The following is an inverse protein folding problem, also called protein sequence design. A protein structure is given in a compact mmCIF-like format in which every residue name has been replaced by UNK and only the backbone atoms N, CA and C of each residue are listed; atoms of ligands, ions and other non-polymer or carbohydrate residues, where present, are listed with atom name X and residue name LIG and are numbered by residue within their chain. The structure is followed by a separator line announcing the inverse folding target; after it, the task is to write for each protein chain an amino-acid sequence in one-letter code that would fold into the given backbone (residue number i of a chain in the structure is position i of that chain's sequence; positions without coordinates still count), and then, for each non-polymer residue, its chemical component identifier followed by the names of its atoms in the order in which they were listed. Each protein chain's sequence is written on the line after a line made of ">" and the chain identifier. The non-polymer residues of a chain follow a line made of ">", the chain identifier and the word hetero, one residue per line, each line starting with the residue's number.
data_IF_809862983822
#
_entry.id   IF_809862983822
#
_cell.length_a   1.000
_cell.length_b   1.000
_cell.length_c   1.000
_cell.angle_alpha   90.00
_cell.angle_beta   90.00
_cell.angle_gamma   90.00
#
_symmetry.space_group_name_H-M   'P 1'
#
loop_
_entity.id
_entity.type
_entity.pdbx_description
1 polymer ?
#
# COMPACT_ATOMS: atom_id res chain seq x y z
N UNK A 1 12.33 1.40 -12.29
CA UNK A 1 11.85 0.30 -11.78
C UNK A 1 11.93 -0.86 -12.37
N UNK A 2 12.39 -1.08 -13.50
CA UNK A 2 12.38 -2.69 -14.25
C UNK A 2 14.21 -3.09 -13.66
N UNK A 3 15.42 -2.06 -13.70
CA UNK A 3 16.33 -1.91 -12.90
C UNK A 3 16.36 -2.62 -11.76
N UNK A 4 15.21 -2.13 -11.34
CA UNK A 4 14.74 -2.57 -9.43
C UNK A 4 14.45 -3.97 -9.77
N UNK A 5 13.54 -4.40 -10.92
CA UNK A 5 13.19 -5.87 -10.64
C UNK A 5 14.45 -6.85 -11.01
N UNK A 6 14.75 -6.31 -11.57
CA UNK A 6 16.39 -7.39 -12.05
C UNK A 6 17.44 -7.33 -10.90
N UNK A 7 17.65 -6.05 -10.04
CA UNK A 7 18.37 -6.17 -8.76
C UNK A 7 17.26 -6.90 -7.88
N UNK A 8 16.26 -6.80 -7.50
CA UNK A 8 15.40 -8.17 -7.11
C UNK A 8 15.62 -10.03 -7.36
N UNK A 9 16.03 -9.60 -8.67
CA UNK A 9 16.32 -11.30 -9.54
C UNK A 9 14.81 -11.65 -9.53
N UNK A 10 13.84 -10.67 -9.94
CA UNK A 10 12.45 -10.79 -10.61
C UNK A 10 12.81 -11.72 -11.93
N UNK A 11 11.69 -13.24 -12.39
CA UNK A 11 12.41 -13.52 -13.22
C UNK A 11 11.75 -12.83 -14.53
N UNK A 12 12.78 -12.59 -15.59
CA UNK A 12 12.83 -12.45 -16.89
C UNK A 12 11.64 -12.24 -17.87
N UNK A 13 11.02 -13.44 -17.94
CA UNK A 13 9.77 -13.55 -18.35
C UNK A 13 8.75 -12.75 -18.07
N UNK A 14 8.74 -12.95 -16.57
CA UNK A 14 7.82 -11.31 -15.60
C UNK A 14 8.05 -9.87 -16.44
N UNK A 15 9.65 -9.85 -16.40
CA UNK A 15 9.94 -8.48 -17.14
C UNK A 15 9.40 -7.93 -18.46
N UNK A 16 10.08 -8.87 -18.98
CA UNK A 16 9.10 -9.13 -20.64
C UNK A 16 7.78 -8.80 -20.37
N UNK A 17 7.40 -9.43 -19.84
CA UNK A 17 5.95 -9.68 -20.07
C UNK A 17 5.13 -8.02 -19.57
N UNK A 18 5.53 -7.35 -18.92
CA UNK A 18 5.62 -5.71 -18.46
C UNK A 18 5.99 -5.08 -19.52
N UNK A 19 7.19 -5.23 -20.13
CA UNK A 19 7.42 -4.16 -20.61
C UNK A 19 6.57 -4.64 -22.14
N UNK A 20 6.12 -5.62 -22.82
CA UNK A 20 5.15 -5.66 -23.57
C UNK A 20 3.66 -5.14 -23.56
N UNK A 21 3.09 -5.46 -22.13
CA UNK A 21 2.22 -4.73 -21.68
C UNK A 21 2.26 -3.38 -22.00
N UNK A 22 3.47 -2.66 -21.34
CA UNK A 22 3.68 -1.24 -22.17
C UNK A 22 3.54 -0.46 -23.65
N UNK A 23 4.38 -1.39 -24.13
CA UNK A 23 4.04 -1.43 -25.76
C UNK A 23 2.62 -1.03 -26.20
N UNK A 24 2.08 -2.14 -25.52
CA UNK A 24 0.68 -2.61 -25.98
C UNK A 24 -0.97 -1.53 -25.71
N UNK A 25 0.03 -0.82 -24.26
CA UNK A 25 -1.17 -0.26 -23.84
C UNK A 25 -0.27 1.00 -23.47
N UNK A 26 0.64 1.90 -24.20
CA UNK A 26 0.82 3.17 -24.11
C UNK A 26 0.05 3.98 -23.00
N UNK A 27 0.85 4.87 -21.94
CA UNK A 27 -0.26 5.13 -20.77
C UNK A 27 -0.81 6.97 -21.73
N UNK A 28 -2.02 6.95 -21.02
CA UNK A 28 -2.76 8.02 -21.66
C UNK A 28 -1.74 8.93 -21.15
N UNK A 29 -2.17 10.70 -22.04
CA UNK A 29 -1.44 11.68 -21.64
C UNK A 29 -2.49 12.61 -20.90
N UNK A 30 -3.58 11.97 -20.41
CA UNK A 30 -4.24 12.39 -18.94
C UNK A 30 -3.77 11.19 -17.41
N UNK A 31 -4.35 11.82 -16.96
CA UNK A 31 -4.41 10.98 -15.60
C UNK A 31 -2.77 10.87 -14.41
N UNK A 32 -2.89 10.85 -13.44
CA UNK A 32 -2.18 10.85 -12.41
C UNK A 32 -1.58 9.72 -12.25
N UNK A 33 0.24 9.94 -12.91
CA UNK A 33 0.77 8.40 -12.58
C UNK A 33 1.30 8.43 -11.04
N UNK A 34 1.22 7.03 -10.67
CA UNK A 34 2.34 6.96 -9.38
C UNK A 34 3.00 7.23 -8.96
N UNK A 35 3.47 7.94 -8.10
CA UNK A 35 4.83 8.08 -7.83
C UNK A 35 4.74 7.68 -6.27
N UNK A 36 5.63 6.50 -6.22
CA UNK A 36 5.77 5.45 -5.08
C UNK A 36 6.69 5.95 -3.95
N UNK A 37 6.92 6.38 -2.90
CA UNK A 37 7.87 6.89 -1.64
C UNK A 37 8.91 5.61 -1.70
N UNK A 38 8.25 4.41 -1.46
CA UNK A 38 9.26 3.97 -1.07
C UNK A 38 9.17 2.16 -2.08
N UNK A 39 10.17 1.26 -2.03
CA UNK A 39 9.88 0.44 -2.90
C UNK A 39 9.84 -0.48 -1.75
N UNK A 40 8.44 -2.02 -2.56
CA UNK A 40 8.85 -2.89 -1.58
C UNK A 40 9.49 -4.15 -1.85
N UNK A 41 10.25 -4.46 -1.02
CA UNK A 41 10.71 -5.87 -1.24
C UNK A 41 10.22 -7.16 -0.75
N UNK A 42 10.83 -8.10 -1.97
CA UNK A 42 10.24 -9.23 -1.40
C UNK A 42 9.71 -10.05 -3.23
N UNK A 43 10.66 -11.04 -3.66
CA UNK A 43 10.06 -11.43 -4.76
C UNK A 43 9.00 -11.97 -4.57
N UNK A 44 9.09 -13.52 -4.19
CA UNK A 44 7.77 -13.94 -4.88
C UNK A 44 6.53 -13.35 -4.42
N UNK A 45 6.37 -12.02 -3.74
CA UNK A 45 5.35 -11.18 -3.85
C UNK A 45 4.94 -10.41 -4.99
N UNK A 46 6.22 -10.36 -5.33
CA UNK A 46 6.63 -9.09 -6.92
C UNK A 46 6.05 -9.91 -7.72
N UNK A 47 6.44 -11.11 -8.03
CA UNK A 47 5.73 -12.33 -8.99
C UNK A 47 4.88 -12.43 -8.96
N UNK A 48 4.45 -13.31 -7.80
CA UNK A 48 2.92 -13.55 -7.92
C UNK A 48 1.83 -12.19 -8.38
N UNK A 49 2.09 -11.10 -8.15
CA UNK A 49 1.30 -10.10 -8.26
C UNK A 49 1.68 -9.36 -9.58
N UNK A 50 2.88 -9.60 -10.73
CA UNK A 50 3.25 -8.96 -11.56
C UNK A 50 2.43 -10.32 -12.58
N UNK A 51 2.24 -11.30 -12.29
CA UNK A 51 1.71 -12.27 -13.30
C UNK A 51 0.08 -12.22 -13.11
N UNK A 52 -0.48 -12.29 -11.95
CA UNK A 52 -1.90 -11.97 -11.73
C UNK A 52 -2.49 -10.83 -12.50
N UNK A 53 -1.63 -9.52 -12.74
CA UNK A 53 -2.05 -8.55 -13.31
C UNK A 53 -1.39 -8.70 -14.93
N UNK A 54 -0.72 -9.25 -15.38
CA UNK A 54 -0.60 -9.71 -16.60
C UNK A 54 -1.61 -10.77 -17.30
N UNK A 55 -2.00 -11.80 -16.31
CA UNK A 55 -3.30 -12.39 -16.27
C UNK A 55 -4.19 -11.61 -16.81
N UNK A 56 -4.79 -10.07 -16.28
CA UNK A 56 -5.67 -9.14 -16.31
C UNK A 56 -6.64 -9.44 -14.78
N UNK A 57 -6.04 -10.30 -14.27
CA UNK A 57 -6.65 -10.88 -12.58
C UNK A 57 -7.10 -9.30 -11.88
N UNK A 58 -7.61 -9.70 -10.92
CA UNK A 58 -8.02 -8.42 -9.82
C UNK A 58 -7.18 -9.16 -8.60
N UNK A 59 -6.18 -7.76 -7.83
CA UNK A 59 -5.92 -8.67 -6.77
C UNK A 59 -6.24 -8.08 -5.53
N UNK A 60 -6.41 -9.13 -4.42
CA UNK A 60 -6.79 -8.23 -3.04
C UNK A 60 -5.34 -8.51 -2.12
N UNK A 61 -4.79 -7.75 -2.07
CA UNK A 61 -3.60 -7.76 -0.82
C UNK A 61 -4.34 -7.86 0.28
N UNK A 62 -3.66 -8.90 1.25
CA UNK A 62 -4.46 -8.91 2.86
C UNK A 62 -3.09 -8.94 3.85
N UNK A 63 -3.31 -8.59 4.77
CA UNK A 63 -2.30 -8.53 5.65
C UNK A 63 -2.64 -7.63 6.82
N UNK A 64 -1.32 -8.06 7.47
CA UNK A 64 -1.34 -7.15 9.01
C UNK A 64 -0.98 -5.60 8.38
N UNK A 65 -1.12 -4.60 9.51
CA UNK A 65 -0.34 -3.67 9.05
C UNK A 65 1.16 -3.42 9.12
N UNK A 66 1.20 -2.44 8.72
CA UNK A 66 2.69 -2.40 8.08
C UNK A 66 3.47 -3.11 7.08
N UNK A 67 2.81 -4.33 6.55
CA UNK A 67 3.40 -5.10 5.37
C UNK A 67 3.69 -4.74 4.35
N UNK A 68 3.38 -3.40 3.85
CA UNK A 68 3.68 -3.03 2.77
C UNK A 68 2.58 -2.70 1.55
N UNK A 69 1.29 -3.47 1.86
CA UNK A 69 0.08 -3.14 0.95
C UNK A 69 -0.44 -2.41 -0.08
N UNK A 70 0.18 -1.36 0.47
CA UNK A 70 -0.34 0.41 -0.53
C UNK A 70 0.98 0.13 -1.13
N UNK A 71 2.34 0.37 -0.74
CA UNK A 71 3.43 0.65 -1.48
C UNK A 71 3.65 -0.61 -2.58
N UNK A 72 3.21 -1.69 -2.13
CA UNK A 72 3.04 -2.67 -3.64
C UNK A 72 2.68 -2.11 -4.46
N UNK A 73 0.85 -2.09 -4.07
CA UNK A 73 0.30 -1.64 -5.41
C UNK A 73 0.52 -0.19 -5.92
N UNK A 74 0.58 0.59 -5.25
CA UNK A 74 1.44 1.94 -5.90
C UNK A 74 2.51 1.26 -6.76
N UNK A 75 3.80 0.68 -6.44
CA UNK A 75 4.73 0.21 -7.12
C UNK A 75 4.32 -0.20 -8.35
N UNK A 76 3.28 -1.65 -8.17
CA UNK A 76 2.63 -1.91 -9.14
C UNK A 76 2.12 -1.15 -10.62
N UNK A 77 1.21 0.34 -10.06
CA UNK A 77 0.91 0.68 -10.95
C UNK A 77 1.86 1.54 -11.74
N UNK A 78 2.73 1.87 -11.12
CA UNK A 78 3.72 2.36 -11.53
C UNK A 78 4.70 1.81 -12.60
N UNK A 79 5.44 0.86 -12.31
CA UNK A 79 5.63 -0.12 -13.21
C UNK A 79 4.91 -0.68 -14.19
N UNK A 80 3.70 -1.01 -14.28
CA UNK A 80 2.81 -1.29 -15.68
C UNK A 80 2.94 -0.03 -16.24
N UNK A 81 3.50 1.17 -15.58
CA UNK A 81 3.14 2.80 -16.63
C UNK A 81 1.66 3.21 -16.96
N UNK A 82 1.11 3.03 -15.96
CA UNK A 82 -0.48 2.75 -16.14
C UNK A 82 -0.71 4.29 -15.38
N UNK A 83 -1.94 5.11 -15.12
CA UNK A 83 -2.41 5.90 -14.34
C UNK A 83 -2.91 5.46 -13.11
N UNK A 84 -2.96 6.05 -11.80
CA UNK A 84 -3.44 5.22 -10.51
C UNK A 84 -4.36 6.13 -10.04
N UNK A 85 -5.56 5.55 -9.37
CA UNK A 85 -6.80 5.98 -9.11
C UNK A 85 -7.56 5.39 -7.95
N UNK A 86 -7.17 6.34 -6.60
CA UNK A 86 -7.13 6.03 -5.53
C UNK A 86 -8.24 6.15 -4.62
N UNK A 87 -9.18 5.00 -4.15
CA UNK A 87 -10.52 4.89 -3.55
C UNK A 87 -10.17 4.20 -1.90
N UNK A 88 -9.71 5.21 -0.68
CA UNK A 88 -9.82 4.77 0.08
C UNK A 88 -11.37 4.66 1.16
N UNK A 89 -11.49 3.20 1.61
CA UNK A 89 -12.76 2.90 1.88
C UNK A 89 -13.04 3.31 3.56
N UNK A 90 -14.58 3.87 3.88
CA UNK A 90 -14.80 4.16 4.97
C UNK A 90 -16.32 3.11 5.34
N UNK A 91 -16.64 3.34 6.19
CA UNK A 91 -18.63 2.97 6.99
C UNK A 91 -19.40 3.46 6.24
N UNK A 92 -19.02 5.31 5.87
CA UNK A 92 -19.82 6.10 5.49
C UNK A 92 -20.01 5.88 4.00
N UNK A 93 -19.25 5.57 3.61
CA UNK A 93 -18.67 5.59 1.89
C UNK A 93 -20.25 5.33 1.16
N UNK A 94 -20.51 5.93 0.07
CA UNK A 94 -21.59 5.23 -0.64
C UNK A 94 -20.91 5.03 -2.44
N UNK A 95 -22.02 4.45 -3.38
CA UNK A 95 -21.63 3.86 -4.55
C UNK A 95 -21.19 4.91 -5.43
N UNK A 96 -21.78 6.38 -5.18
CA UNK A 96 -21.14 7.47 -5.98
C UNK A 96 -20.16 7.99 -5.83
N UNK A 97 -19.47 7.79 -4.67
CA UNK A 97 -17.78 8.10 -4.83
C UNK A 97 -17.14 7.61 -5.57
N UNK A 98 -17.27 5.92 -5.86
CA UNK A 98 -16.71 5.30 -6.58
C UNK A 98 -16.88 5.46 -8.43
N UNK A 99 -18.28 5.27 -8.75
CA UNK A 99 -19.00 5.21 -9.88
C UNK A 99 -19.05 7.03 -10.34
N UNK A 100 -19.16 8.03 -9.82
CA UNK A 100 -20.21 9.08 -10.23
C UNK A 100 -20.91 9.96 -9.61
N UNK A 101 -21.15 11.07 -9.77
CA UNK A 101 -22.45 11.57 -9.35
C UNK A 101 -22.65 12.61 -10.66
N UNK A 102 -24.04 13.00 -10.57
CA UNK A 102 -24.81 14.07 -11.92
C UNK A 102 -24.36 15.51 -11.61
N UNK A 103 -23.72 16.59 -11.98
CA UNK A 103 -23.46 17.72 -11.70
C UNK A 103 -24.28 18.50 -12.50
N UNK A 104 -24.55 19.90 -12.11
CA UNK A 104 -25.39 20.62 -13.06
C UNK A 104 -24.02 21.62 -13.48
N UNK A 105 -23.55 21.68 -14.80
CA UNK A 105 -22.71 22.81 -15.41
C UNK A 105 -22.97 23.25 -17.11
N UNK A 106 -23.09 24.44 -16.90
CA UNK A 106 -23.38 25.37 -18.16
C UNK A 106 -24.97 24.86 -18.69
N UNK A 107 -25.75 24.98 -17.75
CA UNK A 107 -27.32 25.03 -17.79
C UNK A 107 -27.82 23.57 -18.46
N UNK A 108 -26.93 22.19 -18.12
CA UNK A 108 -27.31 20.82 -18.51
C UNK A 108 -26.89 20.16 -17.37
N UNK A 109 -27.38 18.90 -17.05
CA UNK A 109 -27.20 18.26 -16.09
C UNK A 109 -25.79 16.94 -16.75
N UNK A 110 -24.76 17.11 -15.98
CA UNK A 110 -23.58 15.93 -16.82
C UNK A 110 -22.92 15.08 -15.72
N UNK A 111 -22.84 13.87 -16.24
CA UNK A 111 -21.90 13.18 -15.35
C UNK A 111 -20.82 12.91 -15.21
N UNK A 112 -20.10 13.32 -13.63
CA UNK A 112 -18.74 13.33 -13.17
C UNK A 112 -18.50 12.18 -12.90
N UNK A 113 -17.62 11.56 -13.76
CA UNK A 113 -16.87 9.88 -13.22
C UNK A 113 -16.22 10.20 -12.26
N UNK A 114 -16.64 8.83 -11.29
CA UNK A 114 -15.58 8.66 -10.11
C UNK A 114 -14.64 7.95 -10.16
N UNK A 115 -13.20 7.77 -9.05
CA UNK A 115 -12.57 7.01 -9.56
C UNK A 115 -12.34 5.83 -10.13
N UNK A 116 -13.27 4.82 -9.85
CA UNK A 116 -13.43 3.82 -10.25
C UNK A 116 -14.15 4.07 -12.11
N UNK A 117 -14.57 4.58 -12.35
CA UNK A 117 -14.67 5.15 -13.84
C UNK A 117 -13.98 5.04 -14.94
N UNK A 118 -13.20 6.16 -13.74
CA UNK A 118 -12.17 6.95 -14.52
C UNK A 118 -11.13 6.11 -14.57
N UNK A 119 -10.58 5.05 -13.82
CA UNK A 119 -9.81 4.06 -14.23
C UNK A 119 -10.34 2.59 -15.31
N UNK A 120 -11.40 2.70 -15.13
CA UNK A 120 -12.01 1.77 -15.90
C UNK A 120 -11.73 2.63 -17.33
N UNK A 121 -12.50 4.11 -17.78
CA UNK A 121 -12.60 4.49 -19.29
C UNK A 121 -11.04 4.05 -19.64
N UNK A 122 -9.55 4.66 -18.92
CA UNK A 122 -8.60 5.35 -19.49
C UNK A 122 -7.75 3.89 -18.96
N UNK A 123 -8.18 3.01 -18.80
CA UNK A 123 -7.39 1.99 -18.64
C UNK A 123 -6.03 1.95 -17.30
N UNK A 124 -6.55 2.61 -15.98
CA UNK A 124 -5.36 3.19 -15.31
C UNK A 124 -5.57 1.68 -14.01
N UNK A 125 -4.92 1.91 -13.22
CA UNK A 125 -4.62 1.08 -12.08
C UNK A 125 -5.83 1.55 -10.75
N UNK A 126 -6.68 1.08 -10.05
CA UNK A 126 -7.57 1.66 -9.28
C UNK A 126 -7.06 0.51 -7.81
N UNK A 127 -6.63 1.52 -6.71
CA UNK A 127 -6.32 0.77 -5.79
C UNK A 127 -7.52 1.28 -4.56
N UNK A 128 -7.98 0.21 -4.31
CA UNK A 128 -9.45 -0.15 -3.50
C UNK A 128 -8.51 -0.13 -2.05
N UNK A 129 -8.33 0.77 -1.43
CA UNK A 129 -7.78 0.85 -0.31
C UNK A 129 -8.58 0.54 1.11
N UNK A 130 -8.37 -0.47 1.77
CA UNK A 130 -9.40 -0.68 3.29
C UNK A 130 -10.34 -1.06 2.57
N UNK A 131 -10.57 -1.93 1.50
CA UNK A 131 -11.82 -2.20 0.97
C UNK A 131 -12.92 -2.95 2.40
N UNK A 132 -12.28 -3.48 2.89
CA UNK A 132 -13.38 -4.28 4.02
C UNK A 132 -13.67 -2.92 5.21
N UNK A 133 -13.19 -2.16 5.32
CA UNK A 133 -14.42 -1.18 5.99
C UNK A 133 -15.29 -0.42 5.48
N UNK A 134 -15.54 -1.03 3.81
CA UNK A 134 -16.69 -0.40 3.55
C UNK A 134 -17.85 -1.43 4.46
N UNK A 135 -19.34 -0.75 3.32
CA UNK A 135 -20.66 -1.55 3.88
C UNK A 135 -20.86 -2.25 2.76
N UNK A 136 -20.88 -3.74 2.25
CA UNK A 136 -21.41 -4.66 1.56
C UNK A 136 -22.45 -3.74 0.13
N UNK A 137 -23.18 -3.07 1.10
CA UNK A 137 -24.20 -2.16 -0.18
C UNK A 137 -23.28 -1.27 -1.36
N UNK A 138 -22.14 -0.32 -0.45
CA UNK A 138 -21.53 0.05 -1.23
C UNK A 138 -20.18 -0.51 -2.46
N UNK A 139 -20.43 -1.59 -1.88
CA UNK A 139 -19.35 -2.63 -2.79
C UNK A 139 -20.32 -2.87 -3.92
N UNK A 140 -21.83 -3.60 -3.95
CA UNK A 140 -21.96 -3.89 -4.98
C UNK A 140 -21.85 -3.68 -6.25
N UNK A 141 -21.61 -2.05 -6.58
CA UNK A 141 -21.36 -1.78 -7.70
C UNK A 141 -20.14 -2.32 -8.63
N UNK A 142 -19.30 -2.85 -7.84
CA UNK A 142 -18.11 -3.54 -8.32
C UNK A 142 -18.14 -4.62 -8.47
N UNK A 143 -18.84 -5.77 -8.30
CA UNK A 143 -19.30 -6.99 -8.62
C UNK A 143 -18.88 -7.34 -10.14
N UNK A 144 -19.78 -6.26 -11.18
CA UNK A 144 -19.22 -6.17 -12.43
C UNK A 144 -18.57 -5.91 -13.17
N UNK A 145 -18.23 -4.72 -12.21
CA UNK A 145 -16.72 -4.52 -12.80
C UNK A 145 -15.43 -5.39 -12.89
N UNK A 146 -15.66 -5.99 -11.81
CA UNK A 146 -14.04 -7.07 -11.11
C UNK A 146 -14.46 -8.33 -11.85
N UNK A 147 -15.64 -8.66 -12.45
CA UNK A 147 -16.05 -10.22 -13.04
C UNK A 147 -15.83 -10.15 -14.69
N UNK A 148 -16.05 -11.47 -15.04
CA UNK A 148 -16.47 -10.91 -16.28
C UNK A 148 -16.75 -10.75 -17.16
N UNK A 149 -17.70 -9.94 -16.62
CA UNK A 149 -18.68 -8.79 -17.97
C UNK A 149 -18.32 -7.86 -18.00
N UNK A 150 -16.50 -7.15 -17.25
CA UNK A 150 -15.74 -6.26 -17.15
C UNK A 150 -16.90 -4.35 -17.74
N UNK A 151 -17.89 -4.31 -16.70
CA UNK A 151 -18.62 -3.33 -17.21
C UNK A 151 -19.56 -2.50 -15.93
N UNK A 152 -19.44 -1.44 -16.06
CA UNK A 152 -20.41 -0.74 -14.97
C UNK A 152 -21.33 -0.13 -15.53
N UNK A 153 -22.21 -0.82 -14.93
CA UNK A 153 -23.70 -0.14 -15.40
C UNK A 153 -24.16 1.64 -14.26
N UNK A 154 -24.32 2.70 -14.72
CA UNK A 154 -24.79 3.42 -14.41
C UNK A 154 -25.77 4.30 -14.64
N UNK A 155 -26.47 4.28 -13.58
CA UNK A 155 -27.97 4.37 -13.97
C UNK A 155 -28.15 5.77 -14.30
N UNK A 156 -29.40 5.97 -15.49
CA UNK A 156 -29.61 6.66 -16.31
C UNK A 156 -28.64 7.06 -17.66
N UNK A 157 -27.24 6.03 -17.72
CA UNK A 157 -26.27 6.07 -19.01
C UNK A 157 -26.47 5.34 -19.44
N UNK A 158 -25.53 5.16 -20.11
CA UNK A 158 -24.83 3.93 -21.04
C UNK A 158 -24.11 3.08 -20.37
N UNK A 159 -24.06 1.72 -20.15
CA UNK A 159 -22.78 0.82 -19.83
C UNK A 159 -21.78 1.10 -20.05
N UNK A 160 -20.34 1.78 -19.58
CA UNK A 160 -19.10 1.69 -19.26
C UNK A 160 -18.46 0.32 -19.62
N UNK A 161 -17.61 -0.04 -20.85
CA UNK A 161 -16.85 -1.06 -20.78
C UNK A 161 -15.73 -0.70 -20.27
N UNK A 162 -14.80 -1.61 -19.53
CA UNK A 162 -14.07 -1.33 -18.64
C UNK A 162 -12.68 -1.99 -19.56
N UNK A 163 -11.83 -1.17 -20.03
CA UNK A 163 -10.95 -1.13 -20.76
C UNK A 163 -9.29 -2.34 -20.39
N UNK A 164 -9.21 -2.85 -21.60
CA UNK A 164 -8.55 -3.71 -21.52
C UNK A 164 -7.15 -3.90 -20.52
N UNK A 165 -6.77 -2.60 -20.36
CA UNK A 165 -5.57 -2.57 -19.81
C UNK A 165 -6.04 -1.82 -18.16
N UNK A 166 -7.05 -2.03 -17.09
CA UNK A 166 -7.94 -1.68 -16.55
C UNK A 166 -7.23 -2.71 -15.42
N UNK A 167 -7.06 -2.41 -14.30
CA UNK A 167 -6.55 -3.16 -12.69
C UNK A 167 -6.85 -3.37 -12.19
N UNK A 168 -7.27 -3.79 -10.89
CA UNK A 168 -7.88 -3.44 -9.97
C UNK A 168 -7.17 -4.05 -8.66
N UNK A 169 -6.73 -3.27 -7.72
CA UNK A 169 -5.65 -3.73 -6.98
C UNK A 169 -6.48 -3.48 -5.37
N UNK A 170 -6.86 -4.59 -4.60
CA UNK A 170 -7.85 -3.91 -3.13
C UNK A 170 -6.75 -4.46 -2.19
N UNK A 171 -7.06 -3.52 -0.91
CA UNK A 171 -5.94 -3.39 0.70
C UNK A 171 -6.81 -4.03 1.30
N UNK A 172 -6.98 -5.00 2.19
CA UNK A 172 -7.55 -5.17 3.58
C UNK A 172 -6.50 -5.70 4.59
N UNK A 173 -7.06 -4.70 6.06
CA UNK A 173 -6.41 -5.26 7.05
C UNK A 173 -7.17 -6.63 7.26
N UNK A 174 -7.02 -7.65 8.53
CA UNK A 174 -7.48 -7.94 9.42
C UNK A 174 -6.94 -8.08 10.78
N UNK A 175 -7.48 -8.26 11.62
CA UNK A 175 -7.60 -8.64 13.38
C UNK A 175 -7.45 -7.17 14.11
N UNK A 176 -7.90 -6.43 12.79
CA UNK A 176 -8.36 -4.85 14.11
C UNK A 176 -10.14 -5.02 14.54
N UNK A 177 -10.03 -4.00 15.38
CA UNK A 177 -11.49 -3.97 15.72
C UNK A 177 -11.87 -2.51 14.82
N UNK A 178 -12.85 -2.93 14.50
CA UNK A 178 -13.83 -2.53 13.13
C UNK A 178 -13.33 -3.33 11.73
N UNK A 179 -12.79 -3.53 11.37
CA UNK A 179 -12.66 -5.08 9.99
C UNK A 179 -13.55 -5.08 9.98
N UNK A 180 -14.85 -5.69 9.23
CA UNK A 180 -15.32 -6.78 8.69
C UNK A 180 -14.57 -7.76 7.59
N UNK A 181 -15.37 -8.79 7.96
CA UNK A 181 -15.05 -9.92 6.18
C UNK A 181 -15.46 -9.57 5.43
N UNK A 182 -15.05 -9.67 4.09
CA UNK A 182 -15.32 -9.15 2.78
C UNK A 182 -15.99 -10.40 2.61
N UNK A 183 -17.10 -9.77 1.47
CA UNK A 183 -18.43 -10.64 1.02
C UNK A 183 -17.50 -11.62 0.28
N UNK A 184 -17.81 -13.16 0.66
CA UNK A 184 -17.12 -14.38 -0.33
C UNK A 184 -18.05 -14.15 -1.94
N UNK A 185 -19.16 -13.52 -2.13
CA UNK A 185 -18.99 -13.49 -3.53
C UNK A 185 -18.22 -12.58 -4.35
N UNK A 186 -17.61 -11.15 -3.33
CA UNK A 186 -16.93 -10.17 -4.18
C UNK A 186 -15.25 -10.62 -3.99
N UNK A 187 -14.93 -11.32 -2.58
CA UNK A 187 -13.91 -12.44 -2.47
C UNK A 187 -13.19 -12.82 -3.67
N UNK A 188 -14.16 -13.82 -4.04
CA UNK A 188 -13.26 -14.80 -5.45
C UNK A 188 -13.73 -14.35 -6.45
N UNK A 189 -13.44 -12.69 -7.00
CA UNK A 189 -13.34 -12.02 -7.77
C UNK A 189 -11.84 -11.50 -7.77
N UNK A 190 -10.83 -11.93 -6.79
CA UNK A 190 -9.45 -11.82 -6.66
C UNK A 190 -8.62 -13.14 -6.48
N UNK A 191 -7.65 -12.96 -6.75
CA UNK A 191 -6.38 -13.60 -6.43
C UNK A 191 -6.09 -12.77 -5.62
N UNK A 192 -6.15 -13.70 -4.76
CA UNK A 192 -5.75 -13.14 -2.93
C UNK A 192 -4.64 -13.53 -2.70
N UNK A 193 -3.25 -12.38 -2.24
CA UNK A 193 -1.94 -12.72 -1.77
C UNK A 193 -1.89 -12.13 -0.04
N UNK A 194 -1.37 -13.02 0.66
CA UNK A 194 -0.97 -12.76 2.14
C UNK A 194 0.27 -12.30 1.67
N UNK A 195 0.46 -10.79 2.64
CA UNK A 195 1.40 -10.19 2.96
C UNK A 195 2.14 -10.57 3.79
N UNK A 196 3.40 -11.01 3.53
CA UNK A 196 4.56 -11.12 4.93
C UNK A 196 4.66 -10.45 5.56
N UNK A 197 4.73 -9.76 6.97
CA UNK A 197 5.98 -9.47 7.81
C UNK A 197 6.91 -8.97 7.04
N UNK A 198 7.47 -7.62 7.21
CA UNK A 198 8.93 -7.33 6.66
C UNK A 198 9.84 -7.93 7.19
N UNK A 199 10.89 -8.68 6.49
CA UNK A 199 12.08 -9.26 7.04
C UNK A 199 12.93 -8.54 7.21
N UNK A 200 13.91 -8.67 8.44
CA UNK A 200 14.83 -7.76 8.99
C UNK A 200 15.74 -7.03 7.52
N UNK A 201 16.16 -8.18 6.60
CA UNK A 201 17.17 -7.82 5.57
C UNK A 201 16.46 -6.99 4.80
N UNK A 202 14.81 -6.79 4.42
CA UNK A 202 14.34 -6.28 3.97
C UNK A 202 14.08 -4.98 4.12
N UNK A 203 14.10 -4.65 5.28
CA UNK A 203 13.96 -3.26 6.37
C UNK A 203 15.60 -2.80 6.35
N UNK A 204 16.57 -3.94 6.48
CA UNK A 204 17.83 -2.71 6.15
C UNK A 204 17.95 -2.19 4.68
N UNK A 205 17.49 -3.21 3.71
CA UNK A 205 17.68 -2.74 2.20
C UNK A 205 17.13 -1.36 2.25
N UNK A 206 15.43 -1.54 2.68
CA UNK A 206 15.02 -0.19 2.55
C UNK A 206 15.31 1.16 2.94
N UNK A 207 16.00 0.96 4.68
CA UNK A 207 16.22 1.80 5.64
C UNK A 207 17.86 2.41 4.53
N UNK A 208 18.50 1.38 3.98
CA UNK A 208 20.15 2.06 3.41
C UNK A 208 19.75 2.89 2.09
N UNK A 209 18.53 2.46 1.60
CA UNK A 209 17.92 3.29 0.44
C UNK A 209 17.27 4.77 0.45
N UNK A 210 16.74 4.63 1.44
CA UNK A 210 15.93 5.38 1.99
C UNK A 210 17.09 6.70 2.91
N UNK A 211 18.22 6.09 3.29
CA UNK A 211 18.89 6.96 4.05
C UNK A 211 20.40 6.68 3.23
N UNK A 212 20.88 7.06 2.26
CA UNK A 212 22.30 6.65 1.97
C UNK A 212 23.28 6.65 2.31
N UNK A 213 23.01 7.76 3.34
CA UNK A 213 24.28 8.33 4.52
C UNK A 213 23.80 7.69 5.48
N UNK A 214 23.17 7.00 6.27
CA UNK A 214 23.21 6.38 7.28
C UNK A 214 24.38 5.05 7.53
N UNK A 215 24.95 4.98 8.45
CA UNK A 215 25.72 3.74 8.94
C UNK A 215 25.32 2.66 8.66
N UNK A 216 25.75 1.51 8.46
CA UNK A 216 25.20 0.22 7.98
C UNK A 216 25.09 -0.67 9.30
N UNK A 217 25.89 0.01 10.24
CA UNK A 217 25.38 0.05 12.02
C UNK A 217 23.96 0.25 12.62
N UNK A 218 23.89 1.53 11.96
CA UNK A 218 22.70 1.90 12.84
C UNK A 218 20.77 1.98 12.17
N UNK A 219 21.55 1.13 10.61
CA UNK A 219 20.64 0.17 9.89
C UNK A 219 20.03 -1.28 10.44
N UNK A 220 21.27 -1.65 11.04
CA UNK A 220 21.23 -2.89 11.93
C UNK A 220 20.02 -2.42 13.13
N UNK A 221 20.42 -1.42 13.88
CA UNK A 221 20.00 -1.02 14.70
C UNK A 221 18.44 -0.50 14.83
N UNK A 222 17.93 -0.05 14.20
CA UNK A 222 16.86 0.73 13.61
C UNK A 222 16.00 -0.97 13.15
N UNK A 223 16.40 -1.63 12.35
CA UNK A 223 15.37 -2.81 12.01
C UNK A 223 15.39 -3.90 12.83
N UNK A 224 16.78 -3.92 14.03
CA UNK A 224 16.45 -4.78 15.22
C UNK A 224 15.34 -4.34 16.06
N UNK A 225 15.16 -3.00 16.44
CA UNK A 225 14.26 -2.43 17.58
C UNK A 225 12.95 -2.38 16.59
N UNK A 226 12.54 -2.27 15.23
CA UNK A 226 11.42 -2.57 14.53
C UNK A 226 10.80 -4.28 15.11
N UNK A 227 12.21 -5.01 14.31
CA UNK A 227 11.76 -6.78 14.82
C UNK A 227 11.13 -6.73 16.20
N UNK A 228 11.98 -5.98 17.11
CA UNK A 228 11.75 -6.65 18.76
C UNK A 228 10.30 -5.99 18.95
N UNK A 229 9.99 -4.84 18.65
CA UNK A 229 8.22 -4.22 18.35
C UNK A 229 7.95 -5.25 17.49
N UNK A 230 7.71 -6.15 16.85
CA UNK A 230 6.78 -6.69 16.01
C UNK A 230 6.84 -7.86 16.73
N UNK A 231 7.75 -8.55 17.57
CA UNK A 231 7.96 -9.73 18.36
C UNK A 231 7.30 -9.83 19.23
N UNK A 232 6.95 -8.50 20.20
CA UNK A 232 6.16 -8.32 20.96
C UNK A 232 4.99 -8.01 20.63
N UNK A 233 4.31 -7.40 19.69
CA UNK A 233 3.43 -7.24 18.86
C UNK A 233 2.88 -8.82 18.64
N UNK A 234 3.08 -9.44 18.37
CA UNK A 234 2.98 -10.67 18.33
C UNK A 234 2.57 -11.88 19.50
N UNK A 235 3.68 -11.28 20.09
CA UNK A 235 2.90 -12.33 21.53
C UNK A 235 2.09 -11.84 22.90
N UNK A 236 1.25 -10.61 22.29
CA UNK A 236 0.61 -9.80 22.58
C UNK A 236 0.90 -8.98 23.89
N UNK A 237 2.08 -8.92 24.13
CA UNK A 237 3.12 -7.91 25.35
C UNK A 237 2.47 -6.18 24.89
N UNK A 238 2.36 -5.94 23.48
CA UNK A 238 2.74 -5.09 22.88
C UNK A 238 0.88 -4.84 22.29
N UNK A 239 0.10 -4.09 21.97
CA UNK A 239 -0.61 -3.37 20.97
C UNK A 239 -0.45 -3.35 18.97
N UNK A 240 -1.08 -3.62 18.07
CA UNK A 240 -0.05 -3.68 17.02
C UNK A 240 -0.58 -2.06 16.64
N UNK A 241 -0.89 -1.15 17.22
CA UNK A 241 -0.43 0.13 17.44
C UNK A 241 0.55 1.14 17.29
N UNK A 242 1.55 0.79 18.16
CA UNK A 242 3.28 1.14 18.25
C UNK A 242 4.46 0.43 17.26
N UNK A 243 3.34 -0.66 16.16
CA UNK A 243 4.23 -1.14 14.81
C UNK A 243 3.42 -0.32 13.72
N UNK A 244 4.42 0.52 13.56
CA UNK A 244 3.90 1.46 12.62
C UNK A 244 5.67 2.13 12.36
N UNK A 245 5.87 1.57 10.78
CA UNK A 245 6.81 1.41 9.80
C UNK A 245 7.04 2.62 9.74
N UNK A 246 6.19 3.58 9.47
CA UNK A 246 6.03 5.22 8.62
C UNK A 246 6.53 5.94 10.18
N UNK A 247 6.62 6.15 11.02
CA UNK A 247 6.43 6.47 12.20
C UNK A 247 7.95 6.00 12.64
N UNK A 248 8.66 4.77 11.99
CA UNK A 248 10.01 4.85 12.49
C UNK A 248 10.69 5.37 10.95
N UNK A 249 10.20 5.60 9.97
CA UNK A 249 10.60 6.04 8.44
C UNK A 249 10.99 7.95 9.34
N UNK A 250 9.70 8.40 9.79
CA UNK A 250 9.69 9.61 9.89
C UNK A 250 10.43 10.30 11.08
N UNK A 251 10.65 9.39 11.92
CA UNK A 251 11.34 9.18 13.16
C UNK A 251 13.38 9.17 13.08
N UNK A 252 13.16 8.96 11.98
CA UNK A 252 14.58 8.54 11.63
C UNK A 252 15.03 9.83 10.21
N UNK A 253 13.81 10.34 9.75
CA UNK A 253 14.16 11.68 8.84
C UNK A 253 14.22 13.03 9.98
N UNK A 254 13.58 12.71 10.96
CA UNK A 254 13.84 14.05 12.45
C UNK A 254 15.34 13.89 13.01
N UNK A 255 15.53 12.63 13.13
CA UNK A 255 16.89 12.71 14.05
C UNK A 255 17.84 12.96 12.86
N UNK A 256 17.95 12.28 11.57
CA UNK A 256 19.03 13.34 10.18
C UNK A 256 18.61 14.86 10.33
N UNK A 257 17.84 15.47 10.93
CA UNK A 257 17.14 16.84 10.77
C UNK A 257 18.21 17.45 12.23
N UNK A 258 18.73 16.44 13.44
CA UNK A 258 19.43 17.20 14.53
C UNK A 258 18.39 16.94 15.87
N UNK A 259 17.60 16.03 15.62
CA UNK A 259 16.41 15.92 16.74
C UNK A 259 17.04 14.92 17.57
N UNK A 260 17.04 14.68 18.80
CA UNK A 260 17.40 13.46 19.67
C UNK A 260 17.20 11.94 19.28
N UNK A 261 17.40 11.11 19.17
CA UNK A 261 16.70 9.84 18.30
C UNK A 261 15.64 9.22 19.45
N UNK A 262 16.06 9.30 20.60
CA UNK A 262 14.87 8.76 21.83
C UNK A 262 13.11 10.12 21.40
N UNK A 263 13.45 10.96 21.67
CA UNK A 263 12.40 12.49 21.36
C UNK A 263 12.02 12.04 19.63
N UNK A 264 12.59 11.54 18.71
CA UNK A 264 12.20 11.30 17.50
C UNK A 264 11.40 9.95 17.18
N UNK A 265 11.73 8.84 18.43
CA UNK A 265 11.48 7.81 18.26
C UNK A 265 10.20 7.58 19.09
N UNK A 266 10.17 8.59 20.37
CA UNK A 266 8.98 8.99 20.86
C UNK A 266 7.86 9.30 20.37
N UNK A 267 8.42 10.25 19.50
CA UNK A 267 7.08 10.46 18.37
C UNK A 267 6.72 9.56 17.34
N UNK A 268 7.55 9.23 16.95
CA UNK A 268 7.73 8.05 15.87
C UNK A 268 6.43 6.97 16.01
N UNK A 269 6.95 6.02 17.43
CA UNK A 269 6.47 5.17 17.80
C UNK A 269 5.73 4.79 19.17
N UNK A 270 6.67 5.70 20.06
CA UNK A 270 6.00 5.21 21.65
C UNK A 270 4.73 5.88 22.02
N UNK A 271 4.47 7.05 21.15
CA UNK A 271 3.53 7.90 21.73
C UNK A 271 2.18 7.47 20.82
N UNK A 272 2.22 6.38 19.90
CA UNK A 272 0.90 5.90 18.98
C UNK A 272 0.22 4.98 19.96
N UNK A 273 0.31 4.70 21.35
CA UNK A 273 -0.53 4.02 22.40
C UNK A 273 -0.22 5.18 23.16
N UNK A 274 -1.54 5.10 24.03
CA UNK A 274 -1.89 6.12 25.17
C UNK A 274 -1.69 5.13 26.60
N UNK A 275 -1.68 3.75 26.24
CA UNK A 275 -1.37 2.84 27.66
C UNK A 275 0.59 2.99 28.30
N UNK A 276 0.07 3.54 29.27
CA UNK A 276 1.67 4.00 30.02
C UNK A 276 2.34 2.83 30.37
N UNK A 277 1.82 1.31 30.26
CA UNK A 277 2.68 0.22 30.30
C UNK A 277 3.29 -0.04 29.30
N UNK A 278 2.42 0.00 28.15
CA UNK A 278 2.60 -0.36 26.51
C UNK A 278 4.19 0.78 26.31
N UNK A 279 3.80 2.00 26.71
CA UNK A 279 5.06 3.14 26.28
C UNK A 279 6.25 2.82 27.48
N UNK A 280 6.31 2.32 28.19
CA UNK A 280 7.33 2.41 29.37
C UNK A 280 8.18 1.21 28.77
N UNK A 281 7.22 -0.06 28.24
CA UNK A 281 7.87 -1.09 27.36
C UNK A 281 8.66 -0.59 26.13
N UNK A 282 7.85 -0.28 24.92
CA UNK A 282 8.59 0.60 23.96
C UNK A 282 9.68 0.91 24.10
N UNK A 283 9.91 1.88 25.26
CA UNK A 283 11.20 3.02 25.43
C UNK A 283 12.11 2.02 26.55
N UNK A 284 11.61 0.96 26.52
CA UNK A 284 12.47 -0.15 27.43
C UNK A 284 13.76 -0.70 25.81
N UNK A 285 12.71 -1.41 24.93
CA UNK A 285 13.40 -1.81 23.29
C UNK A 285 14.13 -0.63 23.18
N UNK A 286 13.50 0.50 22.90
CA UNK A 286 14.57 1.54 22.20
C UNK A 286 15.65 1.77 23.00
N UNK A 287 15.14 2.11 24.14
CA UNK A 287 16.60 1.95 25.05
C UNK A 287 17.98 0.87 25.00
N UNK A 288 17.31 0.03 24.65
CA UNK A 288 18.18 -1.56 24.63
C UNK A 288 18.92 -1.47 23.08
N UNK A 289 18.57 -0.51 22.36
CA UNK A 289 18.92 -0.82 20.82
C UNK A 289 19.45 0.65 20.75
N UNK A 290 19.36 1.55 20.84
CA UNK A 290 19.57 3.20 20.65
C UNK A 290 20.09 3.86 22.00
N UNK A 291 21.36 4.22 22.31
CA UNK A 291 21.82 4.86 23.53
C UNK A 291 21.43 6.45 23.46
N UNK A 292 21.47 6.25 25.17
CA UNK A 292 20.90 8.19 25.29
C UNK A 292 22.20 8.98 24.67
N UNK A 293 23.30 8.02 24.85
CA UNK A 293 24.23 9.13 23.64
C UNK A 293 24.51 9.32 22.21
N UNK A 294 23.61 8.62 21.70
CA UNK A 294 23.59 8.74 20.35
C UNK A 294 22.68 9.98 20.02
N UNK A 295 23.86 10.44 18.56
CA UNK A 295 22.76 11.54 18.18
C UNK A 295 23.15 11.22 16.53
N UNK A 296 22.79 12.63 15.33
CA UNK A 296 22.67 12.19 14.36
C UNK A 296 24.12 11.93 13.54
N UNK A 297 25.58 12.23 14.47
CA UNK A 297 26.67 12.03 14.23
C UNK A 297 26.83 10.45 14.51
N UNK A 298 26.53 10.22 15.34
CA UNK A 298 26.64 8.73 15.55
C UNK A 298 26.34 8.01 14.88
N UNK A 299 24.68 8.08 14.08
CA UNK A 299 24.23 7.45 13.47
C UNK A 299 24.30 7.26 11.60
N UNK A 300 24.49 8.73 11.34
CA UNK A 300 24.77 9.05 9.57
C UNK A 300 26.42 9.31 9.44
N UNK A 301 26.93 9.37 8.35
CA UNK A 301 27.86 9.59 7.66
C UNK A 301 28.04 11.36 7.72
#
# INVERSE_FOLDING_TARGET
>A
MLDFLREEHIDEHIIKGIEDFRREHPSPTTGLTARPRYMYYGKEIWEQAAEALLCGENLLLAGSKATGKNVLAENLARLFGRPSYNVSFHINMDASFMIGTDTFRDGQVVFRPGPVCQCATLGGFCILDEINMARNEALAVLHSVLDFRRVINVPGYDAIPVHDAARFIATMNYGYAGTRELNEALASRFMVIHMPEITRDNLEKLLSREFPDMKKQSAVQFSGLFTDIEKKCRNGELTPKVLDLRGLMDAIRLIRRGLSPLSALDMGITNKTFDDYEQSLVRDIISSRISKKDDWSTLFD
#
